data_IF_518928320293
#
_entry.id   IF_518928320293
#
_cell.length_a   1.000
_cell.length_b   1.000
_cell.length_c   1.000
_cell.angle_alpha   90.00
_cell.angle_beta   90.00
_cell.angle_gamma   90.00
#
_symmetry.space_group_name_H-M   'P 1'
#
loop_
_entity.id
_entity.type
_entity.pdbx_description
1 polymer ?
#
# COMPACT_ATOMS: atom_id res chain seq x y z
N UNK A 1 42.72 -55.81 36.95
CA UNK A 1 41.29 -55.31 36.94
C UNK A 1 40.54 -54.76 36.15
N UNK A 2 40.70 -55.23 34.69
CA UNK A 2 39.84 -54.25 33.53
C UNK A 2 38.77 -52.90 34.11
N UNK A 3 39.31 -52.08 33.22
CA UNK A 3 39.23 -50.53 32.92
C UNK A 3 37.67 -51.27 31.98
N UNK A 4 36.75 -50.65 32.41
CA UNK A 4 35.30 -50.65 31.25
C UNK A 4 35.14 -49.20 30.98
N UNK A 5 35.47 -48.56 29.98
CA UNK A 5 34.93 -47.82 28.97
C UNK A 5 33.49 -48.28 29.01
N UNK A 6 32.81 -46.96 29.05
CA UNK A 6 31.20 -46.92 28.76
C UNK A 6 31.55 -45.56 28.17
N UNK A 7 31.73 -45.71 26.99
CA UNK A 7 31.91 -45.14 25.81
C UNK A 7 30.53 -45.95 25.35
N UNK A 8 29.26 -44.49 25.38
CA UNK A 8 28.08 -44.61 24.85
C UNK A 8 28.51 -43.71 23.36
N UNK A 9 28.18 -45.10 22.52
CA UNK A 9 28.32 -45.25 21.34
C UNK A 9 27.14 -44.35 20.58
N UNK A 10 27.79 -42.90 20.08
CA UNK A 10 27.13 -42.63 18.85
C UNK A 10 27.13 -43.37 18.26
N UNK A 11 26.36 -44.02 17.67
CA UNK A 11 26.26 -44.26 16.19
C UNK A 11 25.56 -43.82 15.35
N UNK A 12 26.42 -43.36 15.05
CA UNK A 12 25.87 -42.66 13.39
C UNK A 12 25.48 -42.90 12.24
N UNK A 13 24.17 -44.02 12.74
CA UNK A 13 23.28 -44.44 11.62
C UNK A 13 22.71 -43.58 10.69
N UNK A 14 23.86 -42.30 10.38
CA UNK A 14 23.34 -42.09 8.42
C UNK A 14 22.83 -42.37 7.80
N UNK A 15 21.61 -43.47 8.00
CA UNK A 15 20.59 -42.84 6.92
C UNK A 15 19.98 -42.17 7.43
N UNK A 16 19.84 -40.48 5.94
CA UNK A 16 19.85 -39.27 6.85
C UNK A 16 18.20 -39.32 5.66
N UNK A 17 17.81 -40.40 5.50
CA UNK A 17 16.31 -40.53 5.41
C UNK A 17 15.26 -40.32 6.34
N UNK A 18 14.87 -39.20 6.67
CA UNK A 18 13.29 -39.01 7.41
C UNK A 18 12.40 -39.81 7.17
N UNK A 19 12.39 -40.87 8.34
CA UNK A 19 11.39 -42.10 8.01
C UNK A 19 9.72 -41.26 7.78
N UNK A 20 8.86 -41.74 7.40
CA UNK A 20 7.91 -41.18 6.72
C UNK A 20 6.80 -40.63 7.97
N UNK A 21 6.87 -41.31 9.18
CA UNK A 21 6.60 -41.09 10.49
C UNK A 21 7.17 -39.60 10.72
N UNK A 22 8.03 -39.78 10.71
CA UNK A 22 8.72 -38.66 11.34
C UNK A 22 8.78 -37.27 10.40
N UNK A 23 8.49 -37.41 9.09
CA UNK A 23 8.25 -36.69 8.09
C UNK A 23 6.87 -35.71 8.31
N UNK A 24 5.87 -36.64 8.95
CA UNK A 24 4.25 -36.07 9.08
C UNK A 24 4.59 -34.97 10.57
N UNK A 25 5.24 -35.27 10.70
CA UNK A 25 5.54 -34.52 12.65
C UNK A 25 6.33 -33.17 12.31
N UNK A 26 7.52 -33.82 11.15
CA UNK A 26 8.23 -32.24 10.91
C UNK A 26 7.47 -31.38 10.04
N UNK A 27 6.99 -32.27 9.23
CA UNK A 27 5.72 -30.85 8.37
C UNK A 27 4.87 -29.71 9.65
N UNK A 28 4.32 -30.83 10.51
CA UNK A 28 3.25 -29.61 11.38
C UNK A 28 4.43 -28.81 12.29
N UNK A 29 5.79 -28.84 12.66
CA UNK A 29 6.52 -28.21 13.23
C UNK A 29 7.15 -27.06 12.03
N UNK A 30 7.23 -27.31 11.22
CA UNK A 30 7.44 -25.96 10.10
C UNK A 30 6.28 -25.26 9.45
N UNK A 31 5.24 -25.94 9.70
CA UNK A 31 3.73 -25.44 9.77
C UNK A 31 3.37 -24.54 10.45
N UNK A 32 4.02 -24.67 11.89
CA UNK A 32 3.40 -23.69 13.16
C UNK A 32 4.57 -23.01 12.84
N UNK A 33 5.73 -22.93 12.76
CA UNK A 33 7.13 -21.75 12.99
C UNK A 33 6.21 -20.94 11.79
N UNK A 34 5.95 -21.29 10.14
CA UNK A 34 5.47 -20.23 9.29
C UNK A 34 4.18 -19.54 10.22
N UNK A 35 3.43 -20.27 10.73
CA UNK A 35 1.85 -19.46 10.87
C UNK A 35 2.51 -18.33 12.44
N UNK A 36 3.06 -18.89 13.25
CA UNK A 36 3.95 -17.91 14.52
C UNK A 36 4.77 -16.65 14.05
N UNK A 37 5.42 -16.87 12.67
CA UNK A 37 5.96 -16.01 12.00
C UNK A 37 4.96 -15.02 11.22
N UNK A 38 4.05 -16.04 9.97
CA UNK A 38 3.43 -15.04 9.41
C UNK A 38 1.94 -14.15 9.61
N UNK A 39 1.74 -15.21 10.67
CA UNK A 39 0.04 -14.90 10.87
C UNK A 39 -0.94 -15.16 10.18
N UNK A 40 -2.11 -15.30 9.80
CA UNK A 40 -3.14 -15.85 9.06
C UNK A 40 -3.51 -14.26 8.00
N UNK A 41 -3.24 -13.31 8.28
CA UNK A 41 -3.86 -11.98 7.67
C UNK A 41 -2.61 -11.38 6.93
N UNK A 42 -1.56 -11.95 6.89
CA UNK A 42 -0.71 -11.37 6.29
C UNK A 42 -0.38 -10.64 5.33
N UNK A 43 -1.29 -11.27 3.76
CA UNK A 43 -1.60 -10.08 2.84
C UNK A 43 -2.12 -9.11 2.90
N UNK A 44 -3.05 -8.88 3.45
CA UNK A 44 -3.80 -7.69 4.04
C UNK A 44 -2.75 -6.07 4.60
N UNK A 45 -1.55 -6.64 5.16
CA UNK A 45 -1.00 -6.07 6.56
C UNK A 45 -0.17 -5.68 5.50
N UNK A 46 0.59 -6.28 4.86
CA UNK A 46 1.91 -6.03 3.81
C UNK A 46 1.55 -5.82 2.71
N UNK A 47 0.26 -5.56 2.32
CA UNK A 47 -0.13 -4.71 1.23
C UNK A 47 -0.46 -3.21 1.61
N UNK A 48 -0.87 -3.66 2.70
CA UNK A 48 -1.52 -1.98 2.95
C UNK A 48 0.16 -1.13 3.70
N UNK A 49 0.82 -1.88 4.26
CA UNK A 49 2.11 -1.18 4.50
C UNK A 49 3.13 -0.79 3.63
N UNK A 50 2.88 -1.93 2.33
CA UNK A 50 3.64 -1.21 1.09
C UNK A 50 2.68 -0.21 0.39
N UNK A 51 1.63 0.02 0.65
CA UNK A 51 0.96 0.76 -0.17
C UNK A 51 1.41 2.35 0.48
N UNK A 52 1.47 2.38 1.75
CA UNK A 52 2.13 3.39 2.67
C UNK A 52 3.23 3.69 2.71
N UNK A 53 3.98 2.95 2.64
CA UNK A 53 5.59 3.41 2.83
C UNK A 53 6.34 3.56 1.83
N UNK A 54 5.76 3.17 0.37
CA UNK A 54 6.16 3.27 -1.09
C UNK A 54 5.55 3.71 -1.93
N UNK A 55 4.29 3.27 -2.29
CA UNK A 55 2.87 3.33 -3.51
C UNK A 55 2.84 4.85 -3.38
N UNK A 56 1.91 5.38 -1.95
CA UNK A 56 1.50 6.97 -1.79
C UNK A 56 2.89 7.75 -2.47
N UNK A 57 3.95 7.40 -2.04
CA UNK A 57 5.21 8.75 -2.01
C UNK A 57 5.34 8.82 -3.68
N UNK A 58 5.89 7.21 -4.50
CA UNK A 58 5.85 7.31 -5.80
C UNK A 58 4.83 8.03 -6.24
N UNK A 59 2.88 7.76 -6.07
CA UNK A 59 1.93 8.68 -6.58
C UNK A 59 2.76 9.70 -6.46
N UNK A 60 3.03 11.17 -5.56
CA UNK A 60 3.36 12.33 -5.21
C UNK A 60 4.53 12.42 -6.22
N UNK A 61 5.55 11.70 -6.30
CA UNK A 61 6.35 11.99 -7.31
C UNK A 61 6.31 12.07 -8.81
N UNK A 62 5.01 10.96 -8.83
CA UNK A 62 4.92 10.81 -10.84
C UNK A 62 3.65 12.29 -10.85
N UNK A 63 3.26 12.58 -9.81
CA UNK A 63 2.18 13.73 -10.20
C UNK A 63 3.43 15.25 -10.61
N UNK A 64 2.62 15.36 -11.94
CA UNK A 64 3.37 16.70 -12.52
C UNK A 64 2.88 18.10 -11.82
N UNK A 65 4.06 19.18 -12.08
CA UNK A 65 4.27 20.34 -10.98
C UNK A 65 3.02 21.07 -11.64
N UNK A 66 2.00 21.67 -10.89
CA UNK A 66 1.01 22.27 -11.26
C UNK A 66 1.67 23.45 -11.60
N UNK A 67 0.64 24.26 -12.91
CA UNK A 67 1.15 25.53 -13.45
C UNK A 67 0.48 26.78 -13.22
N UNK A 68 0.56 27.46 -12.90
CA UNK A 68 -0.69 28.79 -12.80
C UNK A 68 -0.12 30.08 -13.40
N UNK A 69 -0.97 30.42 -14.59
CA UNK A 69 -0.39 32.06 -15.22
C UNK A 69 -1.32 32.45 -15.19
N UNK A 70 -2.02 33.89 -14.64
CA UNK A 70 -3.02 34.70 -15.11
C UNK A 70 -2.68 34.92 -16.35
N UNK A 71 -3.91 35.18 -17.14
CA UNK A 71 -4.02 36.08 -18.44
C UNK A 71 -3.98 37.47 -18.55
N UNK A 72 -2.89 37.37 -19.61
CA UNK A 72 -2.62 38.82 -19.55
C UNK A 72 -3.85 39.49 -20.18
N UNK A 73 -3.80 40.69 -19.37
CA UNK A 73 -4.87 41.78 -19.63
C UNK A 73 -4.63 42.89 -20.36
N UNK A 74 -5.21 43.13 -21.44
CA UNK A 74 -4.51 44.17 -22.84
C UNK A 74 -5.53 45.14 -22.41
N UNK A 75 -4.97 45.90 -21.43
CA UNK A 75 -5.78 47.21 -20.99
C UNK A 75 -4.84 49.10 -21.18
N UNK A 76 -3.74 48.34 -21.55
CA UNK A 76 -3.01 49.85 -22.06
C UNK A 76 -1.49 48.99 -22.68
N UNK A 77 -0.77 50.32 -23.12
CA UNK A 77 0.06 50.12 -24.51
C UNK A 77 1.41 49.24 -23.80
N UNK A 78 1.68 48.81 -22.17
CA UNK A 78 2.59 47.96 -21.66
C UNK A 78 1.66 46.29 -21.53
N UNK A 79 2.31 45.79 -22.01
CA UNK A 79 2.65 44.27 -22.39
C UNK A 79 2.71 43.71 -20.87
N UNK A 80 2.01 43.62 -19.90
CA UNK A 80 2.80 43.22 -18.70
C UNK A 80 2.41 41.83 -18.87
N UNK A 81 3.58 40.60 -18.43
CA UNK A 81 3.00 39.69 -18.62
C UNK A 81 3.17 39.10 -16.91
N UNK A 82 1.77 38.22 -16.78
CA UNK A 82 1.73 38.08 -15.47
C UNK A 82 2.49 36.85 -14.75
N UNK A 83 2.92 36.75 -13.61
CA UNK A 83 3.60 35.90 -13.16
C UNK A 83 3.24 34.28 -13.11
N UNK A 84 4.05 33.14 -13.83
CA UNK A 84 3.97 31.72 -13.73
C UNK A 84 4.55 31.51 -12.35
N UNK A 85 3.32 30.97 -11.75
CA UNK A 85 3.26 29.53 -10.25
C UNK A 85 3.55 28.55 -10.92
N UNK A 86 4.43 28.00 -9.79
CA UNK A 86 4.76 26.47 -10.32
C UNK A 86 4.59 25.88 -8.65
N UNK A 87 4.26 24.80 -8.45
CA UNK A 87 4.07 23.75 -7.34
C UNK A 87 4.48 22.65 -7.41
N UNK A 88 5.39 21.80 -6.72
CA UNK A 88 5.96 20.50 -7.07
C UNK A 88 5.58 19.86 -5.52
N UNK A 89 5.15 18.77 -5.66
CA UNK A 89 5.02 17.96 -4.28
C UNK A 89 6.35 17.33 -3.98
N UNK A 90 6.82 17.24 -3.00
CA UNK A 90 7.85 16.84 -2.24
C UNK A 90 7.93 15.49 -1.68
N UNK A 91 8.49 15.45 -0.48
CA UNK A 91 8.37 14.33 0.58
C UNK A 91 6.75 14.48 1.41
N UNK A 92 6.58 13.37 1.49
CA UNK A 92 5.37 12.59 2.22
C UNK A 92 5.63 12.17 3.94
N UNK A 93 5.17 12.93 4.63
CA UNK A 93 5.15 12.53 5.87
C UNK A 93 3.61 11.52 6.55
N UNK A 94 3.82 10.70 7.18
CA UNK A 94 2.24 10.19 7.56
C UNK A 94 2.55 10.24 9.00
N UNK A 95 1.82 10.28 9.82
CA UNK A 95 1.85 10.60 11.57
C UNK A 95 0.93 8.91 12.02
N UNK A 96 1.08 8.91 13.52
CA UNK A 96 0.20 7.95 13.76
C UNK A 96 -1.40 8.56 13.88
N UNK A 97 -2.14 7.32 14.04
CA UNK A 97 -3.65 8.25 14.33
C UNK A 97 -4.32 9.10 15.04
N UNK A 98 -4.57 10.40 14.87
CA UNK A 98 -5.05 11.13 15.82
C UNK A 98 -6.56 11.53 16.16
N UNK A 99 -6.84 12.24 16.73
CA UNK A 99 -7.75 12.76 17.04
C UNK A 99 -7.82 14.23 17.11
N UNK A 100 -8.60 14.86 16.22
CA UNK A 100 -8.16 16.72 16.60
C UNK A 100 -10.08 16.80 17.21
N UNK A 101 -9.64 17.18 18.81
CA UNK A 101 -10.82 18.12 19.69
C UNK A 101 -10.74 19.53 19.72
N UNK A 102 -11.53 20.21 19.99
CA UNK A 102 -11.80 21.84 20.35
C UNK A 102 -10.71 21.68 21.41
N UNK A 103 -10.20 20.55 22.50
CA UNK A 103 -9.14 21.28 23.75
C UNK A 103 -7.85 20.52 22.89
N UNK A 104 -7.63 20.01 22.02
CA UNK A 104 -6.01 19.75 21.76
C UNK A 104 -6.34 18.57 20.78
N UNK A 105 -5.35 18.27 20.36
CA UNK A 105 -5.16 16.74 19.76
C UNK A 105 -4.32 15.86 20.30
N UNK A 106 -4.97 14.97 20.29
CA UNK A 106 -4.56 13.57 21.08
C UNK A 106 -4.29 12.27 20.08
N UNK A 107 -4.05 11.09 20.47
CA UNK A 107 -3.76 9.92 19.87
C UNK A 107 -5.10 9.80 19.90
N UNK A 108 -5.51 9.04 19.20
CA UNK A 108 -7.19 8.06 18.60
C UNK A 108 -7.03 6.86 19.13
N UNK A 109 -6.92 5.85 20.04
CA UNK A 109 -7.47 4.49 20.08
C UNK A 109 -8.12 3.95 19.63
N UNK A 110 -8.18 2.80 18.96
CA UNK A 110 -8.85 1.95 17.99
C UNK A 110 -10.22 1.15 18.68
N UNK A 111 -10.15 1.21 19.85
CA UNK A 111 -11.86 0.99 21.22
C UNK A 111 -12.65 1.99 21.34
N UNK A 112 -11.97 3.25 21.29
CA UNK A 112 -12.17 4.60 21.43
C UNK A 112 -13.23 5.13 19.96
N UNK A 113 -12.40 4.58 18.69
CA UNK A 113 -13.02 5.40 17.66
C UNK A 113 -14.18 4.23 17.18
N UNK A 114 -13.82 2.49 17.92
CA UNK A 114 -15.56 1.90 17.67
C UNK A 114 -16.14 2.99 18.63
N UNK A 115 -16.44 2.94 19.99
CA UNK A 115 -17.11 3.38 20.59
C UNK A 115 -18.01 5.10 20.71
N UNK A 116 -16.97 5.87 19.71
CA UNK A 116 -16.99 7.64 19.81
C UNK A 116 -17.51 7.44 18.09
N UNK A 117 -18.34 6.41 16.68
CA UNK A 117 -18.46 6.20 15.49
C UNK A 117 -17.36 7.69 15.53
N UNK A 118 -15.96 7.77 15.56
CA UNK A 118 -15.07 7.78 15.20
C UNK A 118 -14.32 7.05 13.22
N UNK A 119 -13.26 7.61 12.81
CA UNK A 119 -12.62 7.42 11.85
C UNK A 119 -11.30 7.15 12.41
N UNK A 120 -11.05 6.21 12.32
CA UNK A 120 -9.56 5.21 12.77
C UNK A 120 -8.36 6.38 11.76
N UNK A 121 -8.41 6.74 11.36
CA UNK A 121 -7.27 7.87 10.40
C UNK A 121 -5.81 8.59 11.30
N UNK A 122 -5.16 8.69 10.48
CA UNK A 122 -4.14 9.12 10.06
C UNK A 122 -3.73 10.70 9.35
N UNK A 123 -3.20 12.39 9.70
CA UNK A 123 -2.85 12.91 9.16
C UNK A 123 -1.44 12.78 7.88
N UNK A 124 -1.75 12.96 6.86
CA UNK A 124 -1.04 12.95 6.06
C UNK A 124 -0.30 14.35 5.86
N UNK A 125 0.71 14.67 5.27
CA UNK A 125 1.15 16.30 4.89
C UNK A 125 2.55 15.92 4.06
N UNK A 126 3.01 17.04 3.38
CA UNK A 126 3.63 17.22 2.12
C UNK A 126 4.68 18.10 2.21
N UNK A 127 5.63 17.99 2.13
CA UNK A 127 6.31 19.15 1.38
C UNK A 127 5.79 20.03 0.12
N UNK A 128 5.79 21.13 -0.03
CA UNK A 128 5.15 21.87 -0.88
C UNK A 128 6.41 23.52 -1.67
N UNK A 129 7.04 22.90 -2.94
CA UNK A 129 8.35 23.79 -2.87
C UNK A 129 6.84 24.47 -4.30
N UNK A 130 7.40 26.10 -4.25
CA UNK A 130 6.39 26.97 -5.21
C UNK A 130 7.95 27.78 -5.34
N UNK A 131 7.78 27.57 -6.96
CA UNK A 131 8.88 28.28 -8.03
C UNK A 131 7.65 29.84 -8.28
N UNK A 132 7.76 31.11 -8.49
CA UNK A 132 7.54 31.95 -8.73
C UNK A 132 8.35 32.40 -10.03
N UNK A 133 7.91 32.89 -11.01
CA UNK A 133 8.65 33.17 -12.13
C UNK A 133 8.12 34.63 -12.72
N UNK A 134 9.21 35.18 -12.92
CA UNK A 134 8.35 36.92 -13.16
C UNK A 134 9.41 37.89 -14.43
N UNK A 135 8.68 38.05 -15.28
CA UNK A 135 9.87 39.17 -16.53
C UNK A 135 10.57 39.48 -15.57
N UNK A 136 11.72 39.44 -16.02
CA UNK A 136 13.49 40.49 -15.47
C UNK A 136 13.38 40.15 -14.01
N UNK A 137 12.82 39.33 -13.67
CA UNK A 137 13.70 38.79 -11.94
C UNK A 137 13.89 37.26 -11.87
N UNK A 138 14.52 37.08 -10.87
CA UNK A 138 15.38 35.79 -11.21
C UNK A 138 14.33 34.62 -10.34
N UNK A 139 14.15 33.17 -10.54
CA UNK A 139 12.99 32.78 -10.14
C UNK A 139 13.03 32.51 -8.25
N UNK A 140 11.96 33.09 -8.12
CA UNK A 140 11.51 32.90 -6.27
C UNK A 140 11.37 31.78 -5.62
N UNK A 141 12.13 30.78 -4.94
CA UNK A 141 11.56 29.71 -4.81
C UNK A 141 11.34 29.70 -3.42
N UNK A 142 10.08 29.37 -2.81
CA UNK A 142 9.48 28.89 -0.99
C UNK A 142 9.11 28.03 -1.29
N UNK A 143 9.74 26.93 -0.27
CA UNK A 143 9.37 25.94 0.30
C UNK A 143 8.15 26.21 1.81
N UNK A 144 7.31 24.74 1.75
CA UNK A 144 6.16 24.79 2.64
C UNK A 144 6.36 23.74 3.51
N UNK A 145 7.27 23.35 4.68
CA UNK A 145 7.37 21.67 5.18
C UNK A 145 6.08 21.88 5.99
N UNK A 146 5.56 20.12 5.49
CA UNK A 146 4.60 19.84 6.27
C UNK A 146 3.57 20.00 6.04
N UNK A 147 2.81 20.33 5.27
CA UNK A 147 1.55 21.11 4.99
C UNK A 147 0.59 20.10 4.91
N UNK A 148 -0.53 20.07 5.62
CA UNK A 148 -1.61 19.04 6.11
C UNK A 148 -2.27 18.94 4.05
N UNK A 149 -2.72 17.82 4.16
CA UNK A 149 -3.00 17.59 2.57
C UNK A 149 -4.71 16.66 3.40
N UNK A 150 -4.51 15.84 4.14
CA UNK A 150 -5.69 14.89 4.53
C UNK A 150 -5.56 13.87 5.60
N UNK A 151 -6.80 13.09 5.77
CA UNK A 151 -6.25 12.21 6.74
C UNK A 151 -6.78 10.71 5.99
N UNK A 152 -5.87 9.76 6.39
CA UNK A 152 -6.03 8.34 5.57
C UNK A 152 -5.93 7.58 6.92
N UNK A 153 -7.62 7.04 6.22
CA UNK A 153 -7.48 5.56 7.64
C UNK A 153 -6.53 4.42 7.34
N UNK A 154 -6.55 3.93 8.90
CA UNK A 154 -5.01 3.25 8.81
C UNK A 154 -5.93 2.00 9.67
N UNK A 155 -4.90 0.99 8.85
CA UNK A 155 -5.90 -0.30 9.04
C UNK A 155 -4.70 -0.81 10.65
N UNK A 156 -5.74 -1.51 11.30
CA UNK A 156 -5.60 -2.40 12.20
C UNK A 156 -4.29 -3.29 12.17
N UNK A 157 -3.50 -3.30 13.17
CA UNK A 157 -2.19 -3.98 13.53
C UNK A 157 -1.33 -3.72 12.39
N UNK A 158 -1.51 -2.90 11.23
CA UNK A 158 -0.52 -2.43 10.42
C UNK A 158 0.96 -1.48 10.89
N UNK A 159 1.95 -1.44 10.51
CA UNK A 159 3.18 -0.76 10.93
C UNK A 159 2.71 0.55 11.49
N UNK A 160 2.11 1.28 11.03
CA UNK A 160 1.11 2.36 11.21
C UNK A 160 0.21 3.17 12.03
N UNK A 161 -0.18 1.59 12.39
CA UNK A 161 -1.32 1.60 13.70
C UNK A 161 -0.53 1.52 14.72
N UNK A 162 -0.99 2.34 16.37
CA UNK A 162 -0.64 2.09 17.37
C UNK A 162 -0.17 0.81 18.16
N UNK A 163 -1.52 -0.39 17.86
CA UNK A 163 -1.33 -1.45 18.21
C UNK A 163 -0.17 -2.71 18.11
N UNK A 164 0.90 -2.58 16.86
CA UNK A 164 1.49 -2.70 16.03
C UNK A 164 2.91 -3.46 17.39
N UNK A 165 3.65 -2.56 17.51
CA UNK A 165 4.40 -2.72 18.98
C UNK A 165 4.07 -2.95 20.25
N UNK A 166 2.78 -3.42 20.62
CA UNK A 166 2.56 -3.68 21.76
C UNK A 166 2.10 -4.99 22.47
N UNK A 167 2.80 -5.04 23.73
CA UNK A 167 2.32 -6.91 24.16
C UNK A 167 0.91 -6.92 24.26
N UNK A 168 0.75 -8.16 24.33
CA UNK A 168 -0.25 -9.02 25.04
C UNK A 168 -1.02 -8.58 25.95
N UNK A 169 -0.30 -8.16 27.15
CA UNK A 169 -0.54 -7.28 28.43
C UNK A 169 -1.44 -6.40 28.22
N UNK A 170 -0.68 -5.20 27.06
CA UNK A 170 -0.48 -3.82 27.17
C UNK A 170 -2.08 -3.80 26.40
N UNK A 171 -2.44 -4.69 25.50
CA UNK A 171 -3.57 -4.77 24.64
C UNK A 171 -4.50 -4.81 25.21
N UNK A 172 -4.30 -5.83 26.38
CA UNK A 172 -5.24 -6.09 27.70
C UNK A 172 -6.10 -4.75 28.48
N UNK A 173 -4.71 -4.20 28.34
CA UNK A 173 -4.65 -3.13 29.56
C UNK A 173 -5.97 -2.01 28.78
N UNK A 174 -5.46 -1.77 27.36
CA UNK A 174 -6.64 -1.07 26.65
C UNK A 174 -7.68 -1.64 26.17
N UNK A 175 -8.10 -2.53 26.45
CA UNK A 175 -9.35 -3.14 26.22
C UNK A 175 -9.27 -3.78 24.61
N UNK A 176 -7.93 -3.95 24.10
CA UNK A 176 -8.10 -4.50 22.72
C UNK A 176 -8.09 -6.40 22.78
N UNK A 177 -8.44 -7.04 21.93
CA UNK A 177 -8.21 -8.41 22.20
C UNK A 177 -6.84 -8.86 21.42
N UNK A 178 -6.35 -9.48 22.43
CA UNK A 178 -4.62 -10.26 22.26
C UNK A 178 -4.87 -10.89 20.73
N UNK A 179 -5.76 -11.58 20.15
CA UNK A 179 -6.13 -12.45 19.16
C UNK A 179 -6.57 -11.59 18.00
N UNK A 180 -7.35 -10.40 18.40
CA UNK A 180 -7.76 -9.73 16.99
C UNK A 180 -6.51 -9.86 16.01
N UNK A 181 -6.79 -10.69 14.88
CA UNK A 181 -5.61 -10.47 13.86
C UNK A 181 -5.66 -9.15 13.24
N UNK A 182 -6.56 -8.01 13.35
CA UNK A 182 -6.12 -7.15 12.29
C UNK A 182 -6.85 -7.15 11.10
N UNK A 183 -6.02 -6.17 9.94
CA UNK A 183 -6.11 -6.19 8.58
C UNK A 183 -7.33 -5.87 7.99
N UNK A 184 -8.18 -4.62 9.05
CA UNK A 184 -9.10 -4.09 8.65
C UNK A 184 -9.50 -2.43 9.23
N UNK A 185 -10.08 -1.60 8.57
CA UNK A 185 -10.37 -0.32 9.01
C UNK A 185 -11.51 0.05 10.21
N UNK A 186 -11.48 0.62 10.91
CA UNK A 186 -12.93 1.39 11.71
C UNK A 186 -12.89 2.73 10.72
N UNK A 187 -14.05 2.86 10.19
CA UNK A 187 -14.67 3.94 9.68
C UNK A 187 -16.04 4.45 10.34
N UNK A 188 -16.50 5.47 10.77
CA UNK A 188 -17.43 5.94 12.02
C UNK A 188 -17.95 4.52 12.85
N UNK A 189 -16.93 4.49 13.36
CA UNK A 189 -17.09 3.15 14.39
C UNK A 189 -16.97 1.59 13.73
N UNK A 190 -17.35 1.78 12.55
CA UNK A 190 -18.17 0.58 11.93
C UNK A 190 -16.67 -0.54 11.41
N UNK A 191 -16.40 -1.36 11.27
CA UNK A 191 -15.37 -2.32 11.09
C UNK A 191 -15.89 -2.50 9.69
N UNK A 192 -14.49 -2.51 8.87
CA UNK A 192 -14.53 -2.70 7.32
C UNK A 192 -13.40 -3.47 6.71
N UNK A 193 -13.40 -4.44 5.91
CA UNK A 193 -12.56 -4.93 5.46
C UNK A 193 -12.38 -4.96 3.48
N UNK A 194 -11.70 -4.91 3.00
CA UNK A 194 -11.46 -4.85 1.72
C UNK A 194 -11.28 -6.45 1.09
N UNK A 195 -11.94 -7.01 0.36
CA UNK A 195 -12.10 -8.00 -0.35
C UNK A 195 -11.34 -8.04 -1.17
N UNK A 196 -10.55 -8.74 -1.39
CA UNK A 196 -9.27 -8.99 -2.34
C UNK A 196 -10.34 -9.53 -3.99
N UNK A 197 -10.19 -8.32 -5.16
CA UNK A 197 -10.75 -8.84 -6.48
C UNK A 197 -9.71 -9.56 -7.24
N UNK A 198 -10.48 -10.88 -8.07
CA UNK A 198 -9.83 -11.03 -8.69
C UNK A 198 -10.01 -10.76 -10.20
N UNK A 199 -8.85 -10.74 -11.16
CA UNK A 199 -8.90 -9.95 -12.53
C UNK A 199 -7.61 -11.14 -13.26
N UNK A 200 -8.48 -11.12 -14.50
CA UNK A 200 -7.01 -11.38 -15.69
C UNK A 200 -5.79 -10.61 -15.42
N UNK A 201 -4.60 -11.24 -15.55
CA UNK A 201 -3.64 -11.02 -15.53
C UNK A 201 -3.32 -10.12 -16.72
N UNK A 202 -2.77 -9.04 -16.53
CA UNK A 202 -2.41 -7.73 -17.21
C UNK A 202 -0.86 -7.99 -17.85
N UNK A 203 -0.15 -7.43 -19.00
CA UNK A 203 1.00 -7.37 -19.80
C UNK A 203 1.12 -9.19 -20.08
N UNK A 204 -0.08 -9.46 -20.57
CA UNK A 204 -0.20 -10.85 -21.15
C UNK A 204 -1.00 -11.22 -22.22
N UNK A 205 -0.38 -11.63 -22.99
CA UNK A 205 -1.04 -11.47 -24.52
C UNK A 205 -1.95 -13.04 -24.61
N UNK A 206 -3.53 -12.48 -24.89
CA UNK A 206 -4.72 -13.70 -24.77
C UNK A 206 -5.22 -13.92 -26.11
N UNK A 207 -5.29 -15.26 -26.60
CA UNK A 207 -5.61 -15.45 -27.73
C UNK A 207 -7.22 -16.15 -27.57
N UNK A 208 -8.20 -15.85 -28.41
CA UNK A 208 -9.56 -16.57 -28.37
C UNK A 208 -9.85 -16.46 -29.56
N UNK A 209 -10.51 -18.23 -30.02
CA UNK A 209 -11.04 -18.57 -30.74
C UNK A 209 -12.79 -18.26 -30.65
N UNK A 210 -12.95 -17.42 -31.82
CA UNK A 210 -14.59 -16.76 -31.44
C UNK A 210 -15.19 -18.10 -32.39
N UNK A 211 -16.47 -17.94 -31.82
CA UNK A 211 -17.72 -18.59 -33.02
C UNK A 211 -18.93 -17.74 -33.48
N UNK A 212 -19.44 -17.98 -34.95
CA UNK A 212 -20.00 -17.13 -35.09
C UNK A 212 -20.25 -15.27 -34.68
N UNK A 213 -18.85 -15.70 -35.20
CA UNK A 213 -18.23 -13.94 -35.54
C UNK A 213 -17.73 -13.67 -36.10
N UNK A 214 -17.39 -12.28 -36.92
CA UNK A 214 -17.01 -11.46 -38.07
C UNK A 214 -15.36 -12.04 -38.12
N UNK A 215 -14.72 -12.58 -36.72
CA UNK A 215 -13.62 -12.74 -36.46
C UNK A 215 -13.47 -14.11 -36.32
N UNK A 216 -12.26 -14.73 -36.62
CA UNK A 216 -11.82 -16.21 -36.23
C UNK A 216 -11.07 -16.48 -35.06
N UNK A 217 -10.20 -15.16 -35.15
CA UNK A 217 -9.92 -15.48 -33.61
C UNK A 217 -9.29 -13.41 -33.28
N UNK A 218 -9.82 -13.71 -31.69
CA UNK A 218 -9.17 -12.34 -31.32
C UNK A 218 -7.94 -12.30 -30.34
N UNK A 219 -6.97 -11.82 -30.52
CA UNK A 219 -6.24 -11.55 -29.49
C UNK A 219 -6.61 -10.24 -28.48
N UNK A 220 -6.15 -10.22 -27.48
CA UNK A 220 -6.56 -9.53 -26.85
C UNK A 220 -5.01 -9.24 -25.99
N UNK A 221 -4.55 -7.59 -25.44
CA UNK A 221 -3.57 -6.97 -24.74
C UNK A 221 -3.77 -6.53 -24.12
N UNK A 222 -3.52 -6.36 -22.43
CA UNK A 222 -4.41 -5.05 -21.55
C UNK A 222 -2.62 -4.79 -21.29
N UNK A 223 -2.48 -3.35 -21.40
CA UNK A 223 -1.28 -2.82 -20.94
C UNK A 223 -1.50 -2.21 -19.82
N UNK A 224 -0.48 -2.57 -18.80
CA UNK A 224 -0.73 -1.26 -17.79
C UNK A 224 0.74 -1.33 -17.62
N UNK A 225 1.50 0.27 -17.08
CA UNK A 225 2.56 0.51 -16.93
C UNK A 225 2.67 0.18 -15.04
N UNK A 226 4.43 -1.08 -14.95
CA UNK A 226 4.34 -1.34 -13.39
C UNK A 226 3.88 -0.04 -12.57
N UNK A 227 3.45 -0.02 -11.39
CA UNK A 227 3.75 0.81 -10.86
C UNK A 227 3.21 2.26 -10.70
N UNK A 228 2.25 2.03 -12.17
CA UNK A 228 1.98 3.94 -12.26
C UNK A 228 0.30 4.00 -12.08
N UNK A 229 -0.29 5.15 -11.58
CA UNK A 229 -1.81 5.14 -11.43
C UNK A 229 -2.63 5.24 -12.42
N UNK A 230 -1.43 5.13 -13.61
CA UNK A 230 -2.27 4.60 -15.28
C UNK A 230 -2.91 3.44 -15.50
N UNK A 231 -4.58 3.87 -16.25
CA UNK A 231 -5.43 3.01 -16.13
C UNK A 231 -4.91 1.92 -17.40
N UNK A 232 -5.63 0.47 -17.50
CA UNK A 232 -5.20 -0.55 -18.71
C UNK A 232 -5.62 0.20 -19.59
N UNK A 233 -4.56 0.07 -20.53
CA UNK A 233 -4.83 0.25 -22.48
C UNK A 233 -5.22 -1.36 -22.86
N UNK A 234 -5.99 -1.26 -23.81
CA UNK A 234 -6.58 -2.73 -23.61
C UNK A 234 -6.30 -2.65 -25.85
N UNK A 235 -5.43 -3.42 -26.25
CA UNK A 235 -5.34 -3.45 -27.63
C UNK A 235 -6.28 -4.38 -28.25
N UNK A 236 -6.61 -5.00 -28.59
CA UNK A 236 -7.20 -5.91 -29.93
C UNK A 236 -6.78 -6.38 -31.37
N UNK A 237 -6.44 -7.29 -31.16
CA UNK A 237 -6.14 -7.72 -32.86
C UNK A 237 -6.37 -8.69 -33.50
N UNK A 238 -7.53 -8.91 -34.43
CA UNK A 238 -8.48 -9.30 -34.53
C UNK A 238 -8.00 -9.94 -36.13
N UNK A 239 -8.08 -11.60 -36.55
CA UNK A 239 -8.64 -11.81 -37.79
C UNK A 239 -9.38 -12.84 -38.41
N UNK A 240 -10.23 -11.68 -39.42
CA UNK A 240 -11.41 -12.28 -39.94
C UNK A 240 -11.43 -13.75 -40.44
N UNK A 241 -12.79 -13.92 -40.09
CA UNK A 241 -13.47 -15.10 -40.19
C UNK A 241 -13.56 -15.01 -41.80
N UNK A 242 -12.64 -16.39 -42.67
CA UNK A 242 -12.62 -16.39 -44.07
C UNK A 242 -14.40 -17.00 -44.67
N UNK A 243 -14.76 -16.11 -45.79
CA UNK A 243 -15.99 -15.73 -46.01
C UNK A 243 -16.12 -14.34 -45.44
N UNK A 244 -15.69 -13.42 -45.13
CA UNK A 244 -16.18 -12.39 -44.17
C UNK A 244 -16.41 -10.63 -44.84
N UNK A 245 -15.51 -10.76 -46.46
CA UNK A 245 -16.33 -9.93 -47.69
C UNK A 245 -17.42 -9.63 -47.93
#
# INVERSE_FOLDING_TARGET
>A
MYSSNDQSQNENDDDGDITTELWQEACWTVISSYFDEKGLVRQQLDSFDEFIQMSVQRIVEDSRPIEFQAQAQYITALKETPAKYTFKFEQIYLSKPIHRADEGTVYLWPNEARLRNLTYAAPLYVDVKRTTIKENEPPIEKKFDKLHIGDIPIMLRSAYCLLSEMTDRDLTELNECPLDPGGYFIINGSEKVLIAQEKMATNTVYVFSMKDSKYAYKCEVRSVLENSSRPTSTLWVNLMAKGAQ
#
